data_IF_333167335610
#
_entry.id   IF_333167335610
#
_cell.length_a   1.000
_cell.length_b   1.000
_cell.length_c   1.000
_cell.angle_alpha   90.00
_cell.angle_beta   90.00
_cell.angle_gamma   90.00
#
_symmetry.space_group_name_H-M   'P 1'
#
loop_
_entity.id
_entity.type
_entity.pdbx_description
1 polymer ?
#
# COMPACT_ATOMS: atom_id res chain seq x y z
N UNK A 1 65.12 50.10 73.73
CA UNK A 1 64.36 48.88 73.45
C UNK A 1 63.77 49.22 72.62
N UNK A 2 63.62 49.40 70.97
CA UNK A 2 63.21 50.52 69.98
C UNK A 2 62.11 49.30 69.41
N UNK A 3 60.50 49.76 69.83
CA UNK A 3 59.43 48.72 69.26
C UNK A 3 59.68 48.58 67.07
N UNK A 4 59.36 47.58 66.81
CA UNK A 4 59.49 47.39 65.49
C UNK A 4 57.97 47.69 65.07
N UNK A 5 57.60 48.91 64.13
CA UNK A 5 56.39 49.24 63.58
C UNK A 5 56.93 48.23 62.26
N UNK A 6 55.47 47.25 62.29
CA UNK A 6 55.26 45.92 61.31
C UNK A 6 54.58 46.79 60.39
N UNK A 7 53.77 47.69 60.00
CA UNK A 7 53.88 48.42 59.00
C UNK A 7 54.26 49.78 58.33
N UNK A 8 54.88 49.32 57.31
CA UNK A 8 55.25 50.55 55.99
C UNK A 8 54.25 50.56 54.99
N UNK A 9 53.89 52.08 55.60
CA UNK A 9 52.62 53.09 54.58
C UNK A 9 53.31 53.43 53.28
N UNK A 10 54.18 52.45 52.90
CA UNK A 10 54.89 53.05 51.35
C UNK A 10 53.60 52.40 50.14
N UNK A 11 52.24 51.96 50.37
CA UNK A 11 51.66 51.54 49.14
C UNK A 11 50.09 52.11 49.71
N UNK A 12 50.13 52.88 51.12
CA UNK A 12 48.77 53.42 51.21
C UNK A 12 48.34 54.65 50.32
N UNK A 13 47.99 54.04 49.22
CA UNK A 13 47.36 54.81 47.95
C UNK A 13 47.32 53.96 47.29
N UNK A 14 47.94 52.82 46.45
CA UNK A 14 47.97 52.07 45.04
C UNK A 14 46.67 51.52 44.84
N UNK A 15 46.36 52.09 44.17
CA UNK A 15 44.90 51.46 43.45
C UNK A 15 44.92 50.15 42.89
N UNK A 16 44.24 49.52 43.02
CA UNK A 16 44.62 47.71 42.92
C UNK A 16 43.99 47.59 40.80
N UNK A 17 44.91 47.34 40.34
CA UNK A 17 44.78 47.39 38.72
C UNK A 17 43.81 46.20 38.37
N UNK A 18 44.09 45.03 38.74
CA UNK A 18 43.04 44.26 38.63
C UNK A 18 41.98 44.25 37.76
N UNK A 19 40.87 44.37 36.76
CA UNK A 19 39.58 45.03 36.34
C UNK A 19 38.75 43.41 37.38
N UNK A 20 37.85 44.05 38.13
CA UNK A 20 36.81 42.85 38.47
C UNK A 20 36.16 41.76 37.82
N UNK A 21 36.63 41.01 37.53
CA UNK A 21 35.86 39.58 37.37
C UNK A 21 34.96 39.17 38.12
N UNK A 22 34.14 39.35 38.01
CA UNK A 22 33.06 38.64 38.99
C UNK A 22 31.47 38.96 37.92
N UNK A 23 30.83 37.74 37.99
CA UNK A 23 28.99 37.94 37.70
C UNK A 23 28.20 38.93 38.36
N UNK A 24 27.28 39.80 37.92
CA UNK A 24 26.81 41.17 39.00
C UNK A 24 25.79 40.14 39.65
N UNK A 25 25.96 39.61 40.74
CA UNK A 25 24.86 39.42 41.44
C UNK A 25 23.59 40.68 41.87
N UNK A 26 22.71 40.50 42.09
CA UNK A 26 21.64 41.35 41.81
C UNK A 26 21.27 41.05 43.61
N UNK A 27 22.02 41.14 44.30
CA UNK A 27 21.59 40.28 45.75
C UNK A 27 20.21 41.47 45.81
N UNK A 28 19.57 42.34 46.13
CA UNK A 28 18.66 43.42 46.37
C UNK A 28 17.96 44.11 45.75
N UNK A 29 17.13 43.80 44.41
CA UNK A 29 15.83 44.03 44.07
C UNK A 29 14.42 42.85 44.32
N UNK A 30 14.74 42.36 45.34
CA UNK A 30 13.56 41.63 45.74
C UNK A 30 12.13 41.90 46.65
N UNK A 31 12.69 43.52 47.52
CA UNK A 31 11.68 44.53 48.31
C UNK A 31 12.28 45.83 48.17
N UNK A 32 11.46 46.26 46.67
CA UNK A 32 11.23 47.66 46.61
C UNK A 32 9.53 47.48 46.17
N UNK A 33 8.92 46.80 46.54
CA UNK A 33 7.11 47.44 46.21
C UNK A 33 6.76 48.05 47.36
N UNK A 34 6.44 49.17 46.93
CA UNK A 34 5.72 50.37 47.36
C UNK A 34 6.64 51.16 47.88
N UNK A 35 6.42 52.68 47.70
CA UNK A 35 5.91 53.74 48.50
C UNK A 35 7.34 54.59 49.19
N UNK A 36 8.10 55.57 48.46
CA UNK A 36 8.82 56.61 49.11
C UNK A 36 8.27 57.06 50.19
N UNK A 37 9.40 56.42 50.99
CA UNK A 37 8.59 56.85 52.51
C UNK A 37 10.09 57.44 53.26
N UNK A 38 11.03 58.02 52.78
CA UNK A 38 12.62 58.69 53.19
C UNK A 38 12.37 59.91 53.48
N UNK A 39 11.97 60.58 54.27
CA UNK A 39 12.54 62.16 54.36
C UNK A 39 13.50 62.43 54.11
N UNK A 40 14.94 61.36 53.83
CA UNK A 40 15.90 61.77 53.73
C UNK A 40 16.72 61.53 52.18
N UNK A 41 15.59 60.93 51.48
CA UNK A 41 15.78 60.67 50.17
C UNK A 41 16.51 61.76 49.66
N UNK A 42 15.96 63.28 49.77
CA UNK A 42 16.32 64.78 49.12
C UNK A 42 17.96 64.89 49.32
N UNK A 43 18.41 64.33 50.51
CA UNK A 43 19.93 64.43 50.57
C UNK A 43 20.84 63.49 49.97
N UNK A 44 20.33 62.24 49.34
CA UNK A 44 21.26 61.42 48.80
C UNK A 44 22.25 62.09 47.48
N UNK A 45 23.51 61.94 47.45
CA UNK A 45 24.34 62.60 46.89
C UNK A 45 24.00 61.87 45.40
N UNK A 46 23.24 62.06 44.48
CA UNK A 46 22.57 61.29 42.64
C UNK A 46 24.42 61.18 42.56
N UNK A 47 24.33 59.99 41.87
CA UNK A 47 25.20 59.53 41.71
C UNK A 47 25.01 59.76 40.09
N UNK A 48 25.58 60.25 39.42
CA UNK A 48 25.81 60.75 37.98
C UNK A 48 25.84 59.13 37.41
N UNK A 49 24.93 58.79 37.02
CA UNK A 49 24.90 57.67 36.19
C UNK A 49 25.73 57.46 34.74
N UNK A 50 27.10 56.39 35.32
CA UNK A 50 27.85 56.55 34.11
C UNK A 50 26.86 56.56 32.59
N UNK A 51 27.22 57.55 31.76
CA UNK A 51 26.92 57.82 30.61
C UNK A 51 27.27 56.78 29.49
N UNK A 52 26.16 55.37 29.70
CA UNK A 52 26.07 54.49 28.95
C UNK A 52 26.21 54.92 27.42
N UNK A 53 27.77 55.08 26.90
CA UNK A 53 27.97 55.25 25.40
C UNK A 53 26.57 55.19 24.16
N UNK A 54 26.11 55.89 23.75
CA UNK A 54 25.12 55.83 23.26
C UNK A 54 25.78 55.40 21.31
N UNK A 55 25.80 54.21 22.07
CA UNK A 55 26.13 53.54 20.26
C UNK A 55 24.83 53.36 19.55
N UNK A 56 24.83 54.43 18.72
CA UNK A 56 24.24 54.61 17.75
C UNK A 56 23.24 53.58 17.73
N UNK A 57 21.37 53.29 17.76
CA UNK A 57 20.95 52.58 17.82
C UNK A 57 21.03 51.88 16.51
N UNK A 58 21.25 52.89 15.13
CA UNK A 58 21.47 52.91 14.01
C UNK A 58 22.53 51.49 13.66
N UNK A 59 23.41 51.88 14.48
CA UNK A 59 24.48 50.54 14.07
C UNK A 59 24.19 49.29 14.44
N UNK A 60 23.46 49.21 15.66
CA UNK A 60 23.18 47.99 16.24
C UNK A 60 22.08 46.95 15.33
N UNK A 61 21.07 47.77 14.83
CA UNK A 61 20.03 47.38 13.65
C UNK A 61 20.94 47.44 12.65
N UNK A 62 21.97 48.15 11.97
CA UNK A 62 22.68 47.96 10.57
C UNK A 62 23.13 46.13 10.69
N UNK A 63 24.04 45.90 11.67
CA UNK A 63 24.65 44.93 11.88
C UNK A 63 24.01 43.93 11.94
N UNK A 64 22.34 44.22 12.82
CA UNK A 64 21.29 43.14 12.72
C UNK A 64 21.17 42.78 11.21
N UNK A 65 20.60 43.76 10.41
CA UNK A 65 20.31 43.49 8.65
C UNK A 65 21.50 43.09 7.87
N UNK A 66 22.66 43.47 8.36
CA UNK A 66 23.60 42.49 7.47
C UNK A 66 23.71 41.05 7.88
N UNK A 67 23.81 40.60 9.20
CA UNK A 67 23.84 39.61 9.58
C UNK A 67 22.56 38.71 8.84
N UNK A 68 21.21 39.24 8.69
CA UNK A 68 20.36 38.69 8.03
C UNK A 68 20.38 38.64 6.62
N UNK A 69 21.12 39.78 5.88
CA UNK A 69 21.38 39.72 4.71
C UNK A 69 21.93 38.31 4.10
N UNK A 70 23.48 38.28 4.97
CA UNK A 70 24.48 37.54 4.55
C UNK A 70 23.93 35.64 5.13
N UNK A 71 22.71 35.49 5.72
CA UNK A 71 22.21 34.45 6.00
C UNK A 71 20.95 34.24 4.87
N UNK A 72 20.48 34.64 4.16
CA UNK A 72 20.03 35.09 3.06
C UNK A 72 20.87 34.37 1.89
N UNK A 73 22.11 35.07 1.73
CA UNK A 73 22.55 34.97 0.51
C UNK A 73 23.27 33.43 0.92
N UNK A 74 23.82 33.25 1.68
CA UNK A 74 24.27 31.80 2.51
C UNK A 74 23.24 30.65 1.68
N UNK A 75 21.63 30.70 2.09
CA UNK A 75 20.89 30.05 1.69
C UNK A 75 20.30 29.96 0.14
N UNK A 76 20.43 31.30 -0.59
CA UNK A 76 20.27 31.40 -2.10
C UNK A 76 21.33 30.53 -2.97
N UNK A 77 22.48 30.79 -2.15
CA UNK A 77 23.55 30.39 -2.81
C UNK A 77 23.53 28.59 -2.86
N UNK A 78 23.56 27.91 -1.59
CA UNK A 78 23.43 26.50 -1.14
C UNK A 78 21.99 25.97 -1.95
N UNK A 79 20.66 27.10 -2.58
CA UNK A 79 19.94 26.46 -3.17
C UNK A 79 20.39 25.98 -4.75
N UNK A 80 20.65 27.24 -5.23
CA UNK A 80 21.59 27.03 -6.49
C UNK A 80 22.53 26.07 -6.87
N UNK A 81 23.32 25.90 -5.65
CA UNK A 81 24.67 25.08 -5.67
C UNK A 81 24.05 23.25 -5.32
N UNK A 82 22.85 22.89 -4.86
CA UNK A 82 22.10 22.17 -4.74
C UNK A 82 21.44 21.80 -5.93
N UNK A 83 20.50 22.52 -6.95
CA UNK A 83 19.86 22.27 -7.94
C UNK A 83 21.26 22.05 -9.27
N UNK A 84 22.16 22.99 -9.31
CA UNK A 84 23.36 22.92 -10.32
C UNK A 84 23.63 21.21 -9.77
N UNK A 85 23.80 20.55 -8.60
CA UNK A 85 24.25 19.52 -8.38
C UNK A 85 23.27 18.15 -9.00
N UNK A 86 21.62 18.44 -8.52
CA UNK A 86 20.94 17.83 -9.01
C UNK A 86 20.85 17.16 -10.15
N UNK A 87 20.45 18.99 -11.15
CA UNK A 87 20.49 18.48 -12.38
C UNK A 87 21.65 18.08 -13.60
N UNK A 88 23.37 18.19 -12.90
CA UNK A 88 24.40 17.13 -13.58
C UNK A 88 24.64 16.04 -12.85
N UNK A 89 23.55 15.51 -11.76
CA UNK A 89 23.70 14.16 -11.39
C UNK A 89 22.29 13.48 -11.69
N UNK A 90 21.25 14.35 -12.03
CA UNK A 90 20.02 13.60 -12.26
C UNK A 90 20.64 12.54 -13.41
N UNK A 91 20.22 11.40 -13.01
CA UNK A 91 19.96 9.93 -14.29
C UNK A 91 19.21 10.43 -15.57
N UNK A 92 19.63 10.46 -16.57
CA UNK A 92 18.75 11.09 -17.63
C UNK A 92 16.85 10.12 -17.82
N UNK A 93 16.68 11.30 -18.06
CA UNK A 93 15.02 11.32 -17.62
C UNK A 93 14.14 10.34 -19.24
N UNK A 94 15.40 9.90 -19.36
CA UNK A 94 14.87 8.89 -20.58
C UNK A 94 14.25 7.53 -20.33
N UNK A 95 14.74 6.69 -19.42
CA UNK A 95 14.25 6.27 -18.49
C UNK A 95 12.82 6.19 -17.56
N UNK A 96 12.36 7.65 -17.50
CA UNK A 96 10.91 7.96 -17.00
C UNK A 96 10.30 8.36 -18.69
N UNK A 97 10.40 9.08 -19.00
CA UNK A 97 9.69 9.64 -20.32
C UNK A 97 9.07 8.29 -21.62
N UNK A 98 10.22 7.24 -21.36
CA UNK A 98 10.20 5.85 -22.20
C UNK A 98 9.20 5.09 -21.40
N UNK A 99 9.15 5.71 -20.16
CA UNK A 99 7.99 4.31 -19.18
C UNK A 99 6.42 5.34 -19.41
N UNK A 100 6.19 6.16 -20.08
CA UNK A 100 5.15 7.20 -20.32
C UNK A 100 4.97 6.89 -22.06
N UNK A 101 5.30 7.01 -22.45
CA UNK A 101 5.46 7.08 -24.14
C UNK A 101 4.90 4.67 -24.73
N UNK A 102 5.24 4.27 -23.89
CA UNK A 102 5.21 2.95 -23.98
C UNK A 102 4.12 2.59 -22.94
N UNK A 103 2.88 2.56 -23.44
CA UNK A 103 1.52 1.59 -22.73
C UNK A 103 2.17 0.53 -22.59
N UNK A 104 3.16 0.14 -21.39
CA UNK A 104 3.79 -1.08 -20.92
C UNK A 104 2.04 -1.79 -20.23
N UNK A 105 1.09 -2.38 -20.92
CA UNK A 105 -0.07 -3.24 -20.60
C UNK A 105 0.30 -3.70 -18.80
N UNK A 106 -1.04 -3.76 -18.36
CA UNK A 106 -0.57 -4.26 -17.01
C UNK A 106 -0.83 -6.26 -17.32
N UNK A 107 -1.30 -6.40 -18.75
CA UNK A 107 -1.02 -7.73 -19.22
C UNK A 107 0.48 -8.20 -19.33
N UNK A 108 1.01 -7.31 -19.58
CA UNK A 108 2.42 -7.78 -19.62
C UNK A 108 3.20 -8.14 -18.20
N UNK A 109 2.74 -7.02 -17.53
CA UNK A 109 3.57 -7.00 -16.17
C UNK A 109 3.57 -8.44 -14.80
N UNK A 110 4.48 -8.64 -14.65
CA UNK A 110 4.75 -9.84 -13.65
C UNK A 110 4.12 -9.25 -11.83
N UNK A 111 3.30 -10.20 -11.57
CA UNK A 111 2.04 -9.33 -10.48
C UNK A 111 2.43 -10.37 -9.84
N UNK A 112 3.38 -9.79 -8.57
CA UNK A 112 3.44 -10.91 -7.38
C UNK A 112 2.70 -10.85 -6.10
N UNK A 113 2.02 -11.44 -5.55
CA UNK A 113 0.88 -11.48 -4.21
C UNK A 113 0.73 -12.96 -3.49
N UNK A 114 0.83 -12.19 -2.37
CA UNK A 114 0.46 -13.69 -1.38
C UNK A 114 -0.93 -13.15 -1.05
N UNK A 115 -2.18 -14.06 -1.65
CA UNK A 115 -3.46 -14.17 -0.66
C UNK A 115 -3.71 -15.09 -0.08
N UNK A 116 -5.52 -14.38 0.70
CA UNK A 116 -6.18 -15.84 1.59
C UNK A 116 -7.11 -15.33 0.79
N UNK A 117 -8.00 -16.88 0.40
CA UNK A 117 -9.12 -16.63 -0.19
C UNK A 117 -9.97 -16.96 1.20
N UNK A 118 -10.50 -15.78 0.42
CA UNK A 118 -12.55 -15.48 1.30
C UNK A 118 -13.50 -15.42 0.57
N UNK A 119 -14.55 -15.91 1.04
CA UNK A 119 -16.04 -15.76 1.20
C UNK A 119 -16.71 -14.68 0.43
N UNK A 120 -17.43 -14.49 -0.02
CA UNK A 120 -17.81 -13.49 -0.72
C UNK A 120 -18.68 -12.90 0.27
N UNK A 121 -19.33 -13.64 1.59
CA UNK A 121 -20.06 -13.27 2.62
C UNK A 121 -19.18 -12.57 3.96
N UNK A 122 -18.36 -12.76 4.08
CA UNK A 122 -17.06 -12.29 4.78
C UNK A 122 -16.75 -10.90 4.41
N UNK A 123 -16.79 -10.47 3.05
CA UNK A 123 -16.69 -9.10 2.70
C UNK A 123 -17.96 -7.94 2.90
N UNK A 124 -18.74 -8.16 3.01
CA UNK A 124 -19.90 -7.42 3.33
C UNK A 124 -20.34 -6.79 4.64
N UNK A 125 -19.87 -7.02 6.02
CA UNK A 125 -19.96 -6.82 7.29
C UNK A 125 -18.72 -6.29 7.27
N UNK A 126 -18.18 -4.56 7.73
CA UNK A 126 -17.13 -4.20 7.86
C UNK A 126 -16.50 -4.30 9.29
N UNK A 127 -17.44 -5.27 10.14
CA UNK A 127 -16.49 -5.69 11.46
C UNK A 127 -15.81 -6.98 10.50
N UNK A 128 -16.27 -7.88 9.94
CA UNK A 128 -15.86 -9.02 9.22
C UNK A 128 -14.74 -8.90 8.34
N UNK A 129 -14.70 -7.85 7.54
CA UNK A 129 -13.72 -7.30 6.23
C UNK A 129 -12.75 -6.65 7.03
N UNK A 130 -13.04 -6.14 8.85
CA UNK A 130 -12.04 -5.30 9.14
C UNK A 130 -11.15 -6.68 9.74
N UNK A 131 -11.98 -7.46 9.66
CA UNK A 131 -10.95 -9.12 10.86
C UNK A 131 -10.54 -9.76 9.72
N UNK A 132 -11.07 -9.98 8.51
CA UNK A 132 -10.44 -10.26 7.44
C UNK A 132 -9.00 -9.92 6.89
N UNK A 133 -9.12 -8.28 6.73
CA UNK A 133 -8.04 -7.53 6.39
C UNK A 133 -6.83 -7.74 7.31
N UNK A 134 -7.32 -8.08 8.71
CA UNK A 134 -6.42 -7.51 10.20
C UNK A 134 -5.56 -9.45 9.93
N UNK A 135 -6.59 -10.38 9.78
CA UNK A 135 -6.24 -11.77 9.64
C UNK A 135 -4.80 -11.50 8.39
N UNK A 136 -5.29 -11.01 7.36
CA UNK A 136 -4.53 -11.21 6.45
C UNK A 136 -3.05 -10.24 6.19
N UNK A 137 -3.07 -9.35 6.72
CA UNK A 137 -2.08 -8.42 7.42
C UNK A 137 -1.17 -9.41 8.55
N UNK A 138 -1.70 -10.06 9.35
CA UNK A 138 -0.97 -10.16 10.39
C UNK A 138 -0.49 -12.02 10.03
N UNK A 139 -0.66 -13.11 9.09
CA UNK A 139 -0.59 -13.62 8.48
C UNK A 139 0.66 -12.93 7.13
N UNK A 140 1.09 -12.11 6.59
CA UNK A 140 1.70 -11.99 6.08
C UNK A 140 1.33 -11.99 4.72
N UNK A 141 0.04 -11.87 4.13
CA UNK A 141 -0.35 -11.54 3.13
C UNK A 141 -0.75 -10.10 2.63
N UNK A 142 -0.93 -10.05 1.14
CA UNK A 142 -0.49 -8.47 0.67
C UNK A 142 -2.09 -8.43 -0.09
N UNK A 143 -2.92 -9.49 -0.63
CA UNK A 143 -3.96 -9.69 -1.21
C UNK A 143 -4.62 -10.05 -0.20
N UNK A 144 -6.65 -9.96 -1.31
CA UNK A 144 -7.55 -10.75 -0.40
C UNK A 144 -8.11 -11.65 -2.09
N UNK A 145 -8.00 -12.58 -2.06
CA UNK A 145 -8.85 -13.41 -3.02
C UNK A 145 -10.45 -13.45 -3.01
N UNK A 146 -11.60 -13.49 -3.62
CA UNK A 146 -12.49 -13.72 -3.30
C UNK A 146 -12.86 -14.51 -4.55
N UNK A 147 -13.85 -15.83 -4.49
CA UNK A 147 -14.93 -16.13 -5.13
C UNK A 147 -15.71 -15.32 -5.56
N UNK A 148 -15.30 -14.65 -6.95
CA UNK A 148 -16.60 -13.99 -8.14
C UNK A 148 -17.41 -14.81 -8.66
N UNK A 149 -16.75 -15.83 -9.20
CA UNK A 149 -17.82 -16.63 -9.59
C UNK A 149 -17.48 -18.48 -8.94
N UNK A 150 -17.96 -19.02 -8.75
CA UNK A 150 -17.56 -20.15 -8.27
C UNK A 150 -17.78 -21.57 -9.15
N UNK A 151 -16.68 -22.79 -9.16
CA UNK A 151 -17.07 -23.83 -10.00
C UNK A 151 -18.26 -24.27 -10.13
N UNK A 152 -19.65 -24.25 -8.80
CA UNK A 152 -20.76 -24.48 -9.25
C UNK A 152 -21.56 -23.52 -10.37
N UNK A 153 -20.97 -22.60 -10.63
CA UNK A 153 -21.56 -21.73 -11.40
C UNK A 153 -22.41 -20.79 -10.83
N UNK A 154 -22.22 -20.44 -9.63
CA UNK A 154 -22.84 -19.27 -8.12
C UNK A 154 -21.87 -18.48 -8.30
N UNK A 155 -22.62 -17.03 -8.23
CA UNK A 155 -21.50 -15.92 -8.23
C UNK A 155 -21.47 -15.47 -6.45
N UNK A 156 -20.49 -14.90 -6.16
CA UNK A 156 -20.63 -14.35 -4.74
C UNK A 156 -20.50 -13.23 -3.72
N UNK A 157 -21.11 -12.49 -5.36
CA UNK A 157 -21.40 -11.32 -4.75
C UNK A 157 -22.38 -10.46 -5.67
N UNK A 158 -23.06 -9.05 -4.99
CA UNK A 158 -24.50 -8.83 -5.20
C UNK A 158 -24.22 -8.42 -7.09
N UNK A 159 -23.88 -9.05 -8.22
CA UNK A 159 -24.04 -8.23 -9.29
C UNK A 159 -24.85 -7.89 -9.41
N UNK A 160 -24.99 -6.55 -10.71
CA UNK A 160 -25.83 -5.88 -11.47
C UNK A 160 -26.33 -6.43 -12.48
N UNK A 161 -25.58 -7.27 -13.37
CA UNK A 161 -25.95 -8.15 -14.17
C UNK A 161 -26.94 -8.87 -14.71
N UNK A 162 -27.74 -8.32 -15.40
CA UNK A 162 -28.87 -8.64 -16.07
C UNK A 162 -29.03 -10.15 -16.73
N UNK A 163 -28.12 -10.41 -16.88
CA UNK A 163 -27.81 -12.16 -17.01
C UNK A 163 -27.64 -13.02 -15.54
N UNK A 164 -26.74 -12.44 -14.70
CA UNK A 164 -26.81 -13.07 -13.38
C UNK A 164 -28.08 -13.27 -12.76
N UNK A 165 -28.85 -11.96 -13.07
CA UNK A 165 -30.22 -11.50 -12.38
C UNK A 165 -30.49 -13.06 -12.84
N UNK A 166 -31.06 -13.21 -14.07
CA UNK A 166 -32.16 -13.81 -15.01
C UNK A 166 -31.90 -15.08 -14.51
N UNK A 167 -30.64 -15.44 -14.06
CA UNK A 167 -30.51 -16.90 -13.85
C UNK A 167 -30.40 -17.67 -12.64
N UNK A 168 -30.67 -16.73 -11.60
CA UNK A 168 -30.33 -16.89 -9.88
C UNK A 168 -29.20 -17.64 -9.36
N UNK A 169 -28.24 -16.88 -10.30
CA UNK A 169 -27.02 -17.55 -9.98
C UNK A 169 -26.17 -16.82 -9.02
N UNK A 170 -26.88 -16.52 -7.73
CA UNK A 170 -26.16 -15.91 -6.41
C UNK A 170 -26.28 -16.73 -5.73
N UNK A 171 -25.29 -16.70 -4.79
CA UNK A 171 -25.08 -17.66 -3.58
C UNK A 171 -24.02 -17.31 -2.55
N UNK A 172 -24.83 -17.15 -1.57
CA UNK A 172 -24.12 -16.55 -0.05
C UNK A 172 -23.14 -14.94 -0.69
N UNK A 173 -24.06 -13.76 -1.23
CA UNK A 173 -23.29 -12.84 -2.23
C UNK A 173 -22.30 -11.47 -0.97
N UNK A 174 -21.47 -11.41 -1.19
CA UNK A 174 -20.95 -9.58 -0.68
C UNK A 174 -21.89 -8.94 -1.11
N UNK A 175 -22.75 -8.53 -0.25
CA UNK A 175 -24.19 -7.35 -0.44
C UNK A 175 -23.73 -6.29 -1.27
N UNK A 176 -22.27 -5.44 -0.74
CA UNK A 176 -21.72 -4.07 -0.93
C UNK A 176 -20.29 -4.58 -1.65
N UNK A 177 -20.13 -4.94 -2.38
CA UNK A 177 -18.73 -5.26 -3.65
C UNK A 177 -18.02 -4.14 -3.67
N UNK A 178 -18.64 -3.64 -3.86
CA UNK A 178 -17.63 -2.08 -4.41
C UNK A 178 -17.29 -1.68 -3.36
N UNK A 179 -18.03 -1.25 -2.17
CA UNK A 179 -17.50 -0.51 -0.83
C UNK A 179 -16.24 -1.46 0.07
N UNK A 180 -16.80 -2.74 -0.47
CA UNK A 180 -15.79 -3.75 0.43
C UNK A 180 -14.39 -3.62 -0.55
N UNK A 181 -14.72 -3.85 -1.48
CA UNK A 181 -13.13 -3.28 -2.48
C UNK A 181 -12.82 -2.28 -2.22
N UNK A 182 -13.02 -1.03 -2.05
CA UNK A 182 -12.42 0.05 -2.13
C UNK A 182 -11.94 0.13 -0.09
N UNK A 183 -12.67 -0.25 0.48
CA UNK A 183 -12.09 -0.84 1.88
C UNK A 183 -10.50 -0.96 2.33
N UNK A 184 -10.72 -2.54 1.20
CA UNK A 184 -9.55 -3.22 1.37
C UNK A 184 -8.02 -2.05 0.07
N UNK A 185 -8.26 -1.61 -0.76
CA UNK A 185 -7.52 -0.97 -1.30
C UNK A 185 -7.28 0.51 -0.66
N UNK A 186 -8.15 0.62 0.23
CA UNK A 186 -7.37 2.16 1.28
C UNK A 186 -6.35 1.37 2.35
N UNK A 187 -6.73 -0.16 2.83
CA UNK A 187 -5.73 -0.59 3.83
C UNK A 187 -4.87 -1.60 3.08
N UNK A 188 -4.38 -0.84 1.53
CA UNK A 188 -3.04 -1.41 0.82
C UNK A 188 -3.75 -3.01 0.79
N UNK A 189 -4.18 -3.09 0.87
CA UNK A 189 -4.53 -4.82 0.62
C UNK A 189 -5.07 -4.94 -0.93
N UNK A 190 -5.00 -5.82 -1.86
CA UNK A 190 -5.09 -5.68 -3.03
C UNK A 190 -6.30 -6.85 -3.61
N UNK A 191 -7.44 -6.39 -3.74
CA UNK A 191 -8.62 -7.24 -4.06
C UNK A 191 -8.56 -8.16 -4.90
N UNK A 192 -8.17 -9.37 -5.26
CA UNK A 192 -8.23 -10.17 -6.48
C UNK A 192 -9.26 -11.07 -6.56
N UNK A 193 -9.96 -10.99 -7.60
CA UNK A 193 -11.60 -11.70 -8.23
C UNK A 193 -10.73 -12.87 -8.90
N UNK A 194 -11.42 -14.22 -8.48
CA UNK A 194 -11.29 -15.38 -8.70
C UNK A 194 -12.24 -15.73 -9.33
N UNK A 195 -12.28 -16.33 -10.74
CA UNK A 195 -13.69 -16.00 -11.82
C UNK A 195 -13.00 -18.31 -12.44
N UNK A 196 -14.49 -18.35 -12.33
CA UNK A 196 -14.90 -20.18 -12.46
C UNK A 196 -15.18 -19.70 -14.02
N UNK A 197 -13.87 -20.16 -14.88
CA UNK A 197 -14.54 -19.78 -16.55
C UNK A 197 -16.06 -20.65 -17.13
N UNK A 198 -15.52 -21.73 -16.93
CA UNK A 198 -16.48 -22.89 -18.37
C UNK A 198 -17.15 -23.54 -17.28
N UNK A 199 -16.41 -24.06 -15.84
CA UNK A 199 -17.40 -25.34 -15.15
C UNK A 199 -18.69 -24.03 -14.28
N UNK A 200 -20.12 -24.47 -15.34
CA UNK A 200 -20.79 -24.12 -14.14
C UNK A 200 -22.22 -24.76 -14.89
N UNK A 201 -22.91 -25.38 -13.59
CA UNK A 201 -24.31 -26.13 -12.93
C UNK A 201 -25.38 -25.00 -13.18
N UNK A 202 -25.27 -23.90 -13.25
CA UNK A 202 -26.53 -23.14 -12.95
C UNK A 202 -26.89 -22.50 -14.42
N UNK A 203 -25.99 -22.05 -14.98
CA UNK A 203 -26.66 -21.06 -16.58
C UNK A 203 -26.21 -22.47 -17.54
N UNK A 204 -25.50 -23.13 -17.26
CA UNK A 204 -25.75 -24.78 -18.99
C UNK A 204 -26.21 -25.37 -18.38
N UNK A 205 -27.22 -25.23 -17.37
CA UNK A 205 -28.40 -26.24 -17.18
C UNK A 205 -30.33 -25.60 -17.61
N UNK A 206 -29.79 -23.83 -17.47
CA UNK A 206 -30.64 -23.31 -17.52
C UNK A 206 -30.78 -22.68 -19.10
N UNK A 207 -29.51 -22.33 -19.76
CA UNK A 207 -29.24 -21.77 -21.00
C UNK A 207 -28.87 -22.62 -22.07
N UNK A 208 -29.90 -23.38 -22.86
CA UNK A 208 -29.27 -24.54 -23.78
C UNK A 208 -27.90 -23.74 -24.86
N UNK A 209 -28.45 -22.45 -25.54
CA UNK A 209 -27.55 -21.22 -26.14
C UNK A 209 -26.07 -21.41 -25.71
N UNK A 210 -25.96 -21.43 -24.10
CA UNK A 210 -24.77 -20.98 -23.22
C UNK A 210 -23.81 -22.38 -23.23
N UNK A 211 -24.54 -23.55 -23.19
CA UNK A 211 -24.47 -24.99 -22.76
C UNK A 211 -23.53 -25.78 -23.65
N UNK A 212 -22.40 -26.42 -23.02
CA UNK A 212 -22.11 -27.73 -24.43
C UNK A 212 -23.14 -28.43 -24.33
N UNK A 213 -23.42 -29.31 -25.49
CA UNK A 213 -24.51 -30.27 -25.72
C UNK A 213 -23.97 -31.28 -26.57
N UNK A 214 -24.28 -32.35 -25.65
CA UNK A 214 -24.37 -34.19 -25.76
C UNK A 214 -25.78 -34.25 -26.64
N UNK A 215 -26.11 -34.14 -27.66
CA UNK A 215 -27.18 -34.39 -28.18
C UNK A 215 -28.43 -33.23 -27.84
N UNK A 216 -29.36 -33.49 -26.76
CA UNK A 216 -30.33 -32.86 -26.93
C UNK A 216 -29.93 -32.43 -25.50
N UNK A 217 -29.32 -32.85 -24.86
CA UNK A 217 -29.24 -32.51 -23.36
C UNK A 217 -28.19 -32.28 -23.11
N UNK A 218 -27.73 -30.58 -21.90
CA UNK A 218 -26.01 -30.30 -21.64
C UNK A 218 -25.32 -31.41 -21.68
N UNK A 219 -24.24 -31.19 -22.09
CA UNK A 219 -23.03 -32.19 -21.41
C UNK A 219 -22.69 -32.61 -20.19
N UNK A 220 -22.73 -33.87 -19.74
CA UNK A 220 -21.89 -33.40 -17.69
C UNK A 220 -20.90 -34.35 -18.11
N UNK A 221 -19.79 -34.06 -16.96
CA UNK A 221 -18.45 -35.15 -16.72
C UNK A 221 -19.23 -36.23 -15.34
N UNK A 222 -18.06 -36.89 -15.72
CA UNK A 222 -18.34 -37.91 -14.26
C UNK A 222 -18.52 -37.83 -13.28
N UNK A 223 -18.44 -36.24 -12.54
CA UNK A 223 -18.77 -36.15 -11.29
C UNK A 223 -20.48 -35.21 -11.38
N UNK A 224 -20.97 -35.16 -12.78
CA UNK A 224 -22.05 -34.33 -12.69
C UNK A 224 -22.23 -32.75 -13.29
N UNK A 225 -21.24 -32.40 -13.50
CA UNK A 225 -21.03 -30.95 -13.43
C UNK A 225 -20.99 -30.57 -15.00
N UNK A 226 -21.60 -29.65 -15.00
CA UNK A 226 -21.91 -29.18 -17.07
C UNK A 226 -21.22 -28.10 -16.95
N UNK A 227 -21.25 -27.41 -18.51
CA UNK A 227 -19.75 -26.85 -18.42
C UNK A 227 -20.82 -25.92 -19.83
N UNK A 228 -19.96 -24.71 -19.67
CA UNK A 228 -20.43 -23.41 -20.42
C UNK A 228 -19.59 -23.82 -22.13
N UNK A 229 -20.18 -23.62 -22.89
CA UNK A 229 -19.27 -23.42 -24.12
C UNK A 229 -18.37 -22.48 -24.56
N UNK A 230 -17.01 -22.77 -24.98
CA UNK A 230 -16.03 -21.37 -25.24
C UNK A 230 -16.78 -20.58 -26.32
N UNK A 231 -17.42 -21.09 -27.42
CA UNK A 231 -17.60 -20.87 -28.08
C UNK A 231 -18.30 -19.68 -29.14
N UNK A 232 -19.88 -20.00 -28.12
CA UNK A 232 -20.88 -19.29 -27.51
C UNK A 232 -20.56 -17.77 -27.33
N UNK A 233 -20.52 -17.29 -27.95
CA UNK A 233 -20.36 -15.61 -27.98
C UNK A 233 -21.71 -14.70 -26.89
N UNK A 234 -22.33 -16.15 -26.29
CA UNK A 234 -22.93 -15.64 -24.93
C UNK A 234 -22.47 -16.02 -24.26
N UNK A 235 -21.70 -17.18 -23.39
CA UNK A 235 -20.58 -17.70 -22.61
C UNK A 235 -19.47 -16.46 -22.88
N UNK A 236 -18.91 -16.00 -23.80
CA UNK A 236 -17.69 -14.73 -23.63
C UNK A 236 -18.09 -13.86 -23.12
N UNK A 237 -19.63 -12.68 -23.85
CA UNK A 237 -19.94 -11.98 -23.26
C UNK A 237 -20.32 -11.89 -21.29
N UNK A 238 -20.91 -13.12 -21.10
CA UNK A 238 -21.09 -13.96 -19.46
C UNK A 238 -19.78 -13.24 -18.67
N UNK A 239 -19.08 -13.91 -19.04
CA UNK A 239 -17.41 -13.62 -18.37
C UNK A 239 -16.86 -12.25 -18.57
N UNK A 240 -16.69 -11.48 -19.62
CA UNK A 240 -16.49 -10.24 -19.89
C UNK A 240 -17.28 -9.56 -18.86
N UNK A 241 -18.68 -9.63 -18.58
CA UNK A 241 -19.31 -8.69 -18.12
C UNK A 241 -19.59 -8.58 -16.61
N UNK A 242 -19.08 -10.19 -16.38
CA UNK A 242 -18.29 -10.46 -14.82
C UNK A 242 -16.95 -9.14 -13.96
N UNK A 243 -16.25 -9.69 -15.20
CA UNK A 243 -14.88 -8.58 -15.41
C UNK A 243 -14.60 -7.11 -15.61
N UNK A 244 -15.97 -6.90 -16.57
CA UNK A 244 -15.92 -5.06 -16.26
C UNK A 244 -16.95 -5.08 -15.04
N UNK A 245 -17.85 -5.57 -14.69
CA UNK A 245 -18.28 -5.01 -13.36
C UNK A 245 -17.21 -4.64 -12.45
N UNK A 246 -16.49 -5.80 -11.87
CA UNK A 246 -15.56 -6.20 -10.65
C UNK A 246 -14.47 -4.93 -11.38
N UNK A 247 -14.00 -4.63 -12.50
CA UNK A 247 -13.18 -3.61 -12.60
C UNK A 247 -13.89 -2.12 -12.63
N UNK A 248 -14.82 -1.59 -12.88
CA UNK A 248 -15.81 -0.50 -12.18
C UNK A 248 -15.90 -0.62 -11.00
N UNK A 249 -15.26 -1.40 -10.36
CA UNK A 249 -15.17 -1.69 -8.85
C UNK A 249 -13.97 -1.35 -8.05
N UNK A 250 -12.89 -1.57 -9.02
CA UNK A 250 -11.30 -1.56 -8.22
C UNK A 250 -10.73 -2.56 -8.70
N UNK A 251 -10.97 -3.80 -8.89
CA UNK A 251 -10.21 -4.96 -8.94
C UNK A 251 -9.49 -5.00 -9.95
N UNK A 252 -8.13 -5.04 -10.26
CA UNK A 252 -7.33 -5.09 -11.58
C UNK A 252 -6.48 -6.42 -11.53
N UNK A 253 -6.95 -7.29 -10.85
CA UNK A 253 -6.16 -8.86 -10.57
C UNK A 253 -7.09 -9.66 -10.83
N UNK A 254 -6.91 -10.62 -12.03
CA UNK A 254 -8.52 -11.73 -11.96
C UNK A 254 -7.64 -13.16 -11.77
N UNK A 255 -7.99 -14.26 -11.27
CA UNK A 255 -7.31 -15.59 -11.57
C UNK A 255 -8.75 -16.11 -12.17
N UNK A 256 -8.19 -16.81 -12.98
CA UNK A 256 -9.14 -17.52 -14.09
C UNK A 256 -9.21 -19.38 -13.69
N UNK A 257 -9.76 -19.49 -12.84
CA UNK A 257 -9.71 -21.13 -12.77
C UNK A 257 -10.72 -21.83 -13.81
N UNK A 258 -10.99 -23.13 -13.98
CA UNK A 258 -11.19 -23.82 -15.37
C UNK A 258 -11.65 -23.53 -16.49
N UNK A 259 -10.35 -22.69 -17.23
CA UNK A 259 -10.49 -22.45 -18.57
C UNK A 259 -10.33 -23.84 -19.19
N UNK A 260 -10.18 -24.85 -19.23
CA UNK A 260 -10.05 -26.16 -19.81
C UNK A 260 -10.90 -27.16 -19.69
N UNK A 261 -11.66 -27.49 -20.79
CA UNK A 261 -12.68 -28.52 -20.73
C UNK A 261 -12.34 -29.66 -20.23
N UNK A 262 -13.04 -30.79 -20.01
CA UNK A 262 -12.87 -32.22 -19.72
C UNK A 262 -12.13 -32.99 -20.57
N UNK A 263 -11.39 -33.87 -20.84
CA UNK A 263 -10.47 -34.52 -21.62
C UNK A 263 -11.12 -35.14 -22.76
N UNK A 264 -12.16 -35.31 -22.25
CA UNK A 264 -13.47 -36.43 -23.10
C UNK A 264 -14.15 -35.66 -24.62
N UNK A 265 -14.13 -33.96 -24.19
CA UNK A 265 -14.44 -32.74 -24.93
C UNK A 265 -13.39 -31.77 -25.24
N UNK A 266 -12.24 -31.97 -24.42
CA UNK A 266 -11.08 -31.41 -25.08
C UNK A 266 -10.59 -30.93 -26.27
N UNK A 267 -10.20 -30.23 -26.97
CA UNK A 267 -9.97 -30.03 -28.51
C UNK A 267 -10.99 -29.83 -29.53
N UNK A 268 -11.99 -29.98 -28.99
CA UNK A 268 -13.31 -29.51 -30.11
C UNK A 268 -13.87 -28.42 -29.67
N UNK A 269 -13.25 -27.64 -29.14
CA UNK A 269 -14.09 -25.92 -28.31
C UNK A 269 -12.93 -25.19 -28.52
N UNK A 270 -13.21 -24.48 -28.86
CA UNK A 270 -12.25 -22.82 -28.54
C UNK A 270 -11.70 -22.51 -26.91
N UNK A 271 -11.34 -23.75 -26.00
CA UNK A 271 -11.01 -23.73 -24.92
C UNK A 271 -9.82 -22.89 -24.87
N UNK A 272 -9.26 -23.28 -23.41
CA UNK A 272 -8.22 -22.87 -23.13
C UNK A 272 -7.64 -21.43 -22.35
N UNK A 273 -6.91 -20.80 -21.70
CA UNK A 273 -6.73 -19.44 -21.06
C UNK A 273 -6.29 -18.84 -21.71
N UNK A 274 -5.69 -19.03 -22.72
CA UNK A 274 -4.37 -18.26 -23.54
C UNK A 274 -5.48 -17.31 -24.91
N UNK A 275 -6.75 -18.25 -25.55
CA UNK A 275 -7.66 -17.99 -26.23
C UNK A 275 -8.48 -17.59 -25.49
N UNK A 276 -9.03 -17.34 -24.45
CA UNK A 276 -10.17 -16.61 -23.91
C UNK A 276 -9.17 -14.97 -23.54
N UNK A 277 -8.39 -15.03 -22.74
CA UNK A 277 -7.44 -14.20 -22.00
C UNK A 277 -6.79 -12.97 -23.31
N UNK A 278 -6.35 -13.67 -24.42
CA UNK A 278 -6.13 -13.10 -25.70
C UNK A 278 -7.61 -12.07 -26.11
N UNK A 279 -9.09 -12.83 -26.30
CA UNK A 279 -9.76 -11.82 -26.48
C UNK A 279 -10.42 -11.21 -25.54
N UNK A 280 -9.88 -11.22 -23.84
CA UNK A 280 -10.40 -10.70 -23.68
C UNK A 280 -9.42 -8.96 -23.43
N UNK A 281 -8.33 -9.24 -23.38
CA UNK A 281 -7.28 -7.87 -23.40
C UNK A 281 -7.46 -7.41 -24.47
N UNK A 282 -8.09 -8.12 -25.86
CA UNK A 282 -8.36 -7.18 -27.43
C UNK A 282 -9.81 -6.44 -26.93
N UNK A 283 -10.44 -6.92 -25.85
CA UNK A 283 -12.16 -6.65 -26.18
C UNK A 283 -11.98 -5.17 -24.96
N UNK A 284 -11.70 -5.58 -23.62
CA UNK A 284 -11.47 -4.71 -22.26
C UNK A 284 -10.33 -3.31 -22.62
N UNK A 285 -10.77 -2.38 -22.80
CA UNK A 285 -9.76 -1.14 -22.49
C UNK A 285 -9.03 -0.98 -21.37
N UNK A 286 -9.32 -1.94 -20.86
CA UNK A 286 -8.66 -1.31 -19.01
C UNK A 286 -7.90 -2.11 -18.71
N UNK A 287 -7.27 -1.69 -17.24
CA UNK A 287 -5.89 -1.94 -17.08
C UNK A 287 -5.87 -3.46 -16.28
N UNK A 288 -6.31 -3.75 -16.61
CA UNK A 288 -6.57 -5.63 -15.85
C UNK A 288 -4.95 -6.60 -16.00
N UNK A 289 -5.04 -7.47 -15.36
CA UNK A 289 -4.77 -8.40 -15.27
C UNK A 289 -5.02 -9.80 -15.41
N UNK A 290 -5.10 -10.86 -16.20
CA UNK A 290 -5.34 -11.93 -16.17
C UNK A 290 -4.42 -12.97 -15.74
N UNK A 291 -4.58 -13.78 -15.04
CA UNK A 291 -3.64 -15.25 -14.79
C UNK A 291 -4.61 -16.02 -14.45
N UNK A 292 -3.92 -17.30 -14.95
CA UNK A 292 -4.59 -18.81 -15.03
C UNK A 292 -4.27 -19.31 -13.64
N UNK A 293 -5.67 -20.21 -13.30
CA UNK A 293 -5.09 -20.77 -11.89
C UNK A 293 -4.59 -22.26 -11.82
N UNK A 294 -3.28 -22.71 -11.20
CA UNK A 294 -2.83 -23.42 -11.48
C UNK A 294 -3.28 -24.37 -9.71
N UNK A 295 -4.26 -25.03 -9.64
CA UNK A 295 -4.69 -25.64 -8.25
C UNK A 295 -3.56 -26.90 -8.45
N UNK A 296 -2.95 -26.45 -6.80
CA UNK A 296 -2.49 -27.51 -6.10
C UNK A 296 -2.62 -28.00 -4.87
N UNK A 297 -2.87 -29.30 -4.65
CA UNK A 297 -3.73 -29.74 -3.42
C UNK A 297 -1.54 -30.23 -2.30
N UNK A 298 -1.81 -29.39 -1.31
CA UNK A 298 -0.46 -29.48 -0.40
C UNK A 298 -1.05 -30.36 1.22
N UNK A 299 -0.09 -31.48 1.32
CA UNK A 299 -0.66 -32.24 2.48
C UNK A 299 0.35 -31.78 3.11
N UNK A 300 0.35 -31.49 4.73
CA UNK A 300 0.72 -31.15 5.71
C UNK A 300 2.49 -32.50 6.07
N UNK A 301 1.78 -33.46 5.85
CA UNK A 301 3.00 -34.53 5.89
C UNK A 301 3.97 -34.34 4.80
N UNK A 302 3.66 -33.93 3.46
CA UNK A 302 4.35 -34.02 2.20
C UNK A 302 5.15 -32.70 2.26
N UNK A 303 4.27 -31.43 2.79
CA UNK A 303 4.43 -30.32 2.79
C UNK A 303 6.11 -29.54 1.25
N UNK A 304 7.32 -30.05 1.71
CA UNK A 304 8.63 -30.47 1.52
C UNK A 304 8.73 -30.55 0.03
N UNK A 305 8.03 -31.67 -0.33
CA UNK A 305 7.79 -32.41 -1.52
C UNK A 305 6.97 -32.06 -2.59
N UNK A 306 5.52 -31.29 -2.04
CA UNK A 306 4.57 -31.07 -2.77
C UNK A 306 5.31 -29.20 -2.96
N UNK A 307 5.72 -28.79 -2.69
CA UNK A 307 6.38 -27.39 -2.97
C UNK A 307 7.78 -27.85 -3.91
N UNK A 308 8.08 -28.67 -3.47
CA UNK A 308 9.73 -28.94 -4.47
C UNK A 308 9.05 -29.10 -5.62
N UNK A 309 7.63 -30.14 -5.86
CA UNK A 309 7.85 -30.36 -7.04
C UNK A 309 6.45 -28.91 -8.12
N UNK A 310 6.48 -28.07 -7.26
CA UNK A 310 5.63 -26.84 -7.74
C UNK A 310 7.15 -26.10 -8.95
N UNK A 311 6.91 -25.76 -9.99
CA UNK A 311 7.89 -24.39 -10.76
C UNK A 311 7.38 -22.89 -10.19
N UNK A 312 8.48 -22.26 -10.65
CA UNK A 312 8.29 -21.01 -10.30
C UNK A 312 6.92 -20.69 -11.13
N UNK A 313 6.37 -19.66 -10.78
CA UNK A 313 5.18 -19.14 -11.51
C UNK A 313 5.54 -18.11 -12.96
N UNK A 314 5.43 -18.25 -13.75
CA UNK A 314 5.44 -17.74 -14.63
C UNK A 314 4.54 -16.25 -14.99
N UNK A 315 4.93 -15.55 -15.46
CA UNK A 315 4.04 -13.93 -15.53
C UNK A 315 2.34 -14.43 -15.88
N UNK A 316 1.88 -15.31 -16.52
CA UNK A 316 0.56 -15.45 -16.25
C UNK A 316 -0.29 -17.08 -15.38
N UNK A 317 0.52 -17.22 -14.48
CA UNK A 317 -0.04 -18.25 -13.77
C UNK A 317 -0.22 -17.77 -12.55
N UNK A 318 -0.65 -18.34 -11.56
CA UNK A 318 -0.99 -18.17 -9.74
C UNK A 318 -1.50 -19.27 -9.52
N UNK A 319 -0.60 -19.59 -8.33
CA UNK A 319 -1.37 -20.81 -7.56
C UNK A 319 -2.23 -20.71 -6.85
N UNK A 320 -3.01 -21.87 -6.94
CA UNK A 320 -4.56 -21.65 -5.88
C UNK A 320 -4.08 -23.01 -5.13
N UNK A 321 -3.63 -22.65 -3.65
CA UNK A 321 -3.27 -24.01 -3.25
C UNK A 321 -4.36 -24.18 -2.17
N UNK A 322 -5.01 -25.75 -2.37
CA UNK A 322 -5.75 -26.28 -1.22
C UNK A 322 -4.84 -27.28 -0.03
N UNK A 323 -5.00 -26.57 0.97
CA UNK A 323 -4.16 -26.88 1.98
C UNK A 323 -4.74 -26.76 3.43
N UNK A 324 -4.70 -27.80 4.44
CA UNK A 324 -4.50 -27.84 6.00
C UNK A 324 -3.79 -27.24 6.87
N UNK A 325 -2.04 -26.93 5.95
CA UNK A 325 -1.34 -26.27 6.65
C UNK A 325 -1.51 -25.06 7.28
N UNK A 326 -0.81 -24.73 8.40
CA UNK A 326 -0.70 -23.36 8.91
C UNK A 326 -0.23 -22.52 8.01
N UNK A 327 -0.96 -21.20 6.97
CA UNK A 327 -0.56 -20.45 6.43
C UNK A 327 0.86 -19.97 6.95
N UNK A 328 1.55 -19.48 7.57
CA UNK A 328 2.71 -18.88 8.05
C UNK A 328 3.89 -19.93 7.55
N UNK A 329 3.62 -21.32 7.71
CA UNK A 329 4.78 -22.69 7.51
C UNK A 329 4.38 -22.48 5.89
N UNK A 330 3.42 -22.91 5.28
CA UNK A 330 3.26 -22.54 3.92
C UNK A 330 3.61 -21.60 3.21
N UNK A 331 3.45 -20.26 3.56
CA UNK A 331 4.18 -18.93 2.56
C UNK A 331 5.42 -18.94 3.28
N UNK A 332 6.16 -19.37 4.19
CA UNK A 332 7.92 -19.54 4.03
C UNK A 332 8.05 -21.24 3.21
N UNK A 333 7.62 -22.19 3.08
CA UNK A 333 7.99 -23.00 2.45
C UNK A 333 7.76 -22.68 0.49
N UNK A 334 6.59 -22.14 0.19
CA UNK A 334 6.56 -20.94 -1.43
C UNK A 334 7.56 -20.10 -1.45
N UNK A 335 7.58 -19.34 -0.42
CA UNK A 335 8.91 -18.27 -0.64
C UNK A 335 9.82 -18.30 -0.44
N UNK A 336 10.72 -19.55 -0.37
CA UNK A 336 12.09 -20.01 -0.37
C UNK A 336 12.28 -20.34 -1.42
N UNK A 337 11.27 -21.23 -2.11
CA UNK A 337 11.23 -21.91 -3.84
C UNK A 337 10.87 -20.34 -4.84
N UNK A 338 11.05 -19.23 -4.28
CA UNK A 338 10.53 -18.16 -5.18
C UNK A 338 9.57 -18.02 -5.96
N UNK A 339 8.25 -18.64 -4.98
CA UNK A 339 7.22 -19.14 -5.42
C UNK A 339 6.23 -17.81 -4.62
N UNK A 340 6.13 -16.70 -5.95
CA UNK A 340 5.97 -14.57 -5.28
C UNK A 340 4.16 -14.82 -5.60
N UNK A 341 3.21 -15.29 -6.17
CA UNK A 341 1.99 -15.35 -6.49
C UNK A 341 1.33 -16.92 -6.69
N UNK A 342 0.92 -16.68 -5.48
CA UNK A 342 -0.13 -17.21 -5.07
C UNK A 342 -1.71 -17.13 -3.88
N UNK A 343 -2.80 -17.91 -4.42
CA UNK A 343 -3.46 -17.91 -3.43
C UNK A 343 -4.19 -19.34 -2.39
N UNK A 344 -4.17 -18.84 -1.18
CA UNK A 344 -4.26 -19.83 -0.13
C UNK A 344 -5.61 -20.39 0.17
N UNK A 345 -6.19 -21.07 -0.01
CA UNK A 345 -7.47 -22.07 0.49
C UNK A 345 -7.50 -23.02 1.30
N UNK A 346 -8.47 -22.35 2.55
CA UNK A 346 -7.77 -23.29 3.60
C UNK A 346 -9.42 -24.43 4.26
#
# INVERSE_FOLDING_TARGET
>A
MKKKRFYNDKKRNQKWTEPEQGRKIAFADKYIEGGTSDKFDAKRPKYKGYSTENQNKNEIRLRRFIILVCSLALIAVGYIGMDVYLTRHARPVENLKQSVTAQSSMADMQVNFSAAQTDGISLDNSVMLSAVMNGVQKNGYTAIAFEAKRADGTVGYASKLASVDTFAAISSPAAKPAQSIKAMLQNDVLPIAEICCYKDNVLALQANGAAIMQGKKPYKDADGNAYLNPDSAFTYNYIKDIIVELNSYGVTVFVLSGCDLPEDISGKYGDGFQTLSKKLYADIDANIKLLEAVEVSVNPKSLQKDVAAMKKADKHHAYVVKTTVEDKKLIAALLKKNITTFVIEN
#
